data_IF_423410197903
#
_entry.id   IF_423410197903
#
_cell.length_a   1.000
_cell.length_b   1.000
_cell.length_c   1.000
_cell.angle_alpha   90.00
_cell.angle_beta   90.00
_cell.angle_gamma   90.00
#
_symmetry.space_group_name_H-M   'P 1'
#
loop_
_entity.id
_entity.type
_entity.pdbx_description
1 polymer ?
#
# COMPACT_ATOMS: atom_id res chain seq x y z
N UNK A 1 -1.24 4.20 24.45
CA UNK A 1 -0.51 3.38 23.71
C UNK A 1 0.25 3.90 22.15
N UNK A 2 1.41 3.40 21.98
CA UNK A 2 1.88 3.60 20.53
C UNK A 2 1.63 2.98 19.68
N UNK A 3 1.45 2.94 18.67
CA UNK A 3 0.23 2.59 17.40
C UNK A 3 1.72 2.36 16.09
N UNK A 4 1.86 1.22 15.45
CA UNK A 4 2.26 1.42 14.40
C UNK A 4 2.34 1.62 13.31
N UNK A 5 2.46 2.85 12.41
CA UNK A 5 2.03 3.18 11.28
C UNK A 5 2.78 3.25 10.17
N UNK A 6 1.84 3.09 9.37
CA UNK A 6 2.75 2.69 7.81
C UNK A 6 2.45 3.75 7.00
N UNK A 7 3.46 4.59 6.49
CA UNK A 7 3.79 5.90 5.50
C UNK A 7 3.78 5.27 3.95
N UNK A 8 2.95 4.94 3.08
CA UNK A 8 3.28 3.97 2.01
C UNK A 8 4.03 5.03 0.92
N UNK A 9 5.87 4.48 0.51
CA UNK A 9 6.29 5.34 0.02
C UNK A 9 5.81 4.71 -1.43
N UNK A 10 4.71 3.98 -1.69
CA UNK A 10 4.04 3.81 -3.47
C UNK A 10 3.15 2.84 -3.07
N UNK A 11 2.58 2.56 -3.99
CA UNK A 11 0.91 1.52 -3.64
C UNK A 11 1.23 0.35 -4.99
N UNK A 12 0.49 -0.31 -4.83
CA UNK A 12 0.04 -1.34 -5.82
C UNK A 12 -0.95 -2.23 -5.20
N UNK A 13 -1.92 -2.43 -6.64
CA UNK A 13 -2.68 -3.28 -5.90
C UNK A 13 -2.36 -5.17 -6.93
N UNK A 14 -2.61 -5.72 -5.78
CA UNK A 14 -2.58 -7.02 -5.51
C UNK A 14 -2.91 -7.95 -6.59
N UNK A 15 -4.25 -7.64 -6.77
CA UNK A 15 -5.49 -8.27 -7.42
C UNK A 15 -5.70 -8.17 -8.87
N UNK A 16 -5.15 -6.85 -9.68
CA UNK A 16 -4.68 -6.77 -11.06
C UNK A 16 -4.19 -7.99 -11.58
N UNK A 17 -4.65 -8.59 -12.31
CA UNK A 17 -3.59 -9.61 -13.04
C UNK A 17 -4.35 -9.30 -14.43
N UNK A 18 -3.61 -8.95 -15.56
CA UNK A 18 -3.29 -9.46 -17.11
C UNK A 18 -2.11 -10.25 -17.26
N UNK A 19 -1.57 -11.05 -16.96
CA UNK A 19 -0.77 -12.37 -16.87
C UNK A 19 -0.87 -12.44 -18.47
N UNK A 20 -2.33 -12.81 -18.85
CA UNK A 20 -2.77 -13.43 -20.00
C UNK A 20 -2.14 -12.80 -20.81
N UNK A 21 -1.58 -11.68 -20.72
CA UNK A 21 -1.48 -10.18 -21.83
C UNK A 21 -0.08 -10.21 -21.90
N UNK A 22 0.40 -10.88 -20.82
CA UNK A 22 2.72 -11.14 -20.92
C UNK A 22 2.98 -10.16 -20.22
N UNK A 23 1.84 -9.15 -19.30
CA UNK A 23 2.45 -8.74 -18.70
C UNK A 23 2.40 -9.10 -17.27
N UNK A 24 3.19 -8.25 -16.18
CA UNK A 24 3.62 -8.88 -14.25
C UNK A 24 2.14 -8.77 -13.79
N UNK A 25 1.95 -9.62 -12.81
CA UNK A 25 0.69 -9.39 -11.82
C UNK A 25 0.57 -8.19 -11.31
N UNK A 26 -0.21 -7.05 -10.90
CA UNK A 26 -0.10 -6.10 -10.68
C UNK A 26 0.45 -4.77 -11.64
N UNK A 27 0.62 -5.17 -12.45
CA UNK A 27 1.10 -4.30 -13.62
C UNK A 27 -0.63 -3.67 -14.53
N UNK A 28 -0.43 -1.81 -14.01
CA UNK A 28 -1.33 -1.15 -14.59
C UNK A 28 -1.12 -0.90 -15.63
N UNK A 29 -2.23 -1.31 -17.15
CA UNK A 29 -1.72 -0.66 -18.24
C UNK A 29 -1.44 0.50 -18.56
N UNK A 30 -2.72 1.60 -17.99
CA UNK A 30 -2.71 2.75 -17.69
C UNK A 30 -1.92 3.79 -17.70
N UNK A 31 -0.86 3.25 -17.24
CA UNK A 31 0.31 3.79 -15.74
C UNK A 31 1.02 3.05 -16.76
N UNK A 32 1.61 2.20 -16.61
CA UNK A 32 2.98 1.29 -17.19
C UNK A 32 3.96 0.98 -16.13
N UNK A 33 3.02 0.53 -15.12
CA UNK A 33 4.16 0.43 -13.93
C UNK A 33 3.11 -0.73 -12.70
N UNK A 34 3.59 -1.32 -11.95
CA UNK A 34 2.92 -1.98 -11.00
C UNK A 34 2.88 -1.44 -9.89
N UNK A 35 3.96 -0.40 -9.39
CA UNK A 35 4.04 0.24 -8.05
C UNK A 35 3.60 1.77 -7.78
N UNK A 36 2.90 3.09 -7.93
CA UNK A 36 2.86 4.28 -7.84
C UNK A 36 2.98 4.65 -6.78
N UNK A 37 3.98 5.67 -7.43
CA UNK A 37 4.84 6.27 -6.25
C UNK A 37 3.85 7.35 -5.68
N UNK A 38 3.79 7.12 -4.20
CA UNK A 38 3.14 8.64 -3.32
C UNK A 38 3.89 9.90 -3.56
N UNK A 39 3.13 10.90 -3.30
CA UNK A 39 4.01 12.51 -3.19
C UNK A 39 5.14 12.12 -1.79
N UNK A 40 6.26 12.69 -2.00
CA UNK A 40 7.30 12.91 -1.05
C UNK A 40 6.93 13.89 0.01
N UNK A 41 6.79 14.88 -0.46
CA UNK A 41 6.36 15.97 0.60
C UNK A 41 5.25 15.96 1.33
N UNK A 42 3.94 15.29 0.90
CA UNK A 42 3.11 14.76 1.61
C UNK A 42 3.44 13.65 2.68
N UNK A 43 3.95 12.76 2.04
CA UNK A 43 4.29 11.90 2.76
C UNK A 43 5.47 11.80 3.95
N UNK A 44 6.46 13.01 3.70
CA UNK A 44 7.29 13.51 5.25
C UNK A 44 6.21 13.92 5.82
N UNK A 45 5.82 14.97 5.86
CA UNK A 45 4.57 15.74 6.43
C UNK A 45 4.06 14.40 7.66
N UNK A 46 3.16 13.73 6.84
CA UNK A 46 2.72 12.78 7.59
C UNK A 46 3.48 11.85 8.31
N UNK A 47 5.01 11.83 7.91
CA UNK A 47 5.69 10.97 9.09
C UNK A 47 5.95 11.84 9.97
N UNK A 48 6.31 13.29 10.09
CA UNK A 48 7.00 13.98 11.13
C UNK A 48 5.90 14.04 11.90
N UNK A 49 4.43 14.58 11.18
CA UNK A 49 3.49 14.52 12.26
C UNK A 49 2.96 13.46 13.29
N UNK A 50 2.76 12.32 12.73
CA UNK A 50 3.32 11.20 13.57
C UNK A 50 4.30 10.47 14.73
N UNK A 51 5.19 10.73 14.10
CA UNK A 51 6.18 11.02 15.22
C UNK A 51 6.23 12.06 16.08
N UNK A 52 5.70 13.58 15.87
CA UNK A 52 5.51 14.07 17.03
C UNK A 52 4.28 13.85 17.83
N UNK A 53 3.66 13.24 17.32
CA UNK A 53 2.72 12.18 18.36
C UNK A 53 2.84 11.32 18.84
N UNK A 54 4.07 10.93 18.92
CA UNK A 54 4.69 9.47 19.99
C UNK A 54 4.57 8.14 19.18
N UNK A 55 4.00 8.00 17.93
CA UNK A 55 3.91 7.03 17.02
C UNK A 55 4.96 6.43 16.49
N UNK A 56 4.79 5.07 15.95
CA UNK A 56 6.29 4.26 15.51
C UNK A 56 6.07 4.36 14.15
N UNK A 57 6.74 4.65 12.87
CA UNK A 57 6.78 4.96 11.87
C UNK A 57 7.60 3.99 10.73
N UNK A 58 7.08 3.48 9.79
CA UNK A 58 7.13 2.55 9.01
C UNK A 58 7.25 2.74 7.62
N UNK A 59 8.16 2.58 6.96
CA UNK A 59 7.74 3.61 5.25
C UNK A 59 8.08 2.21 4.48
N UNK A 60 7.49 1.96 3.42
CA UNK A 60 7.13 1.36 2.34
C UNK A 60 6.24 0.95 1.51
N UNK A 61 5.86 -0.44 0.94
CA UNK A 61 5.12 -0.96 0.08
C UNK A 61 3.43 -0.93 0.54
N UNK A 62 2.30 -0.10 0.34
CA UNK A 62 0.92 -0.70 0.54
C UNK A 62 0.29 -1.36 -0.53
N UNK A 63 -0.17 -2.40 -0.64
CA UNK A 63 -1.04 -3.29 -1.54
C UNK A 63 -2.19 -3.52 -0.99
N UNK A 64 -3.40 -3.40 -1.96
CA UNK A 64 -4.91 -3.01 -1.88
C UNK A 64 -5.44 -4.01 -2.80
N UNK A 65 -6.56 -4.92 -3.15
CA UNK A 65 -7.60 -5.22 -3.12
C UNK A 65 -8.72 -5.00 -2.89
N UNK A 66 -9.26 -5.99 -3.23
CA UNK A 66 -11.11 -6.33 -3.39
C UNK A 66 -11.17 -7.31 -1.83
N UNK A 67 -10.19 -8.02 -2.22
CA UNK A 67 -9.87 -9.04 -0.88
C UNK A 67 -9.77 -8.79 0.21
N UNK A 68 -10.41 -9.36 1.38
CA UNK A 68 -10.16 -9.28 3.03
C UNK A 68 -8.98 -10.18 3.05
N UNK A 69 -7.77 -9.36 3.54
CA UNK A 69 -6.99 -10.25 3.92
C UNK A 69 -6.76 -10.93 5.44
N UNK A 70 -7.18 -12.23 5.31
CA UNK A 70 -7.93 -13.22 6.59
C UNK A 70 -6.87 -13.87 6.49
N UNK A 71 -5.89 -14.47 6.26
CA UNK A 71 -5.23 -15.56 6.61
C UNK A 71 -3.81 -15.68 6.64
N UNK A 72 -2.96 -15.82 7.44
CA UNK A 72 -2.00 -15.66 7.24
C UNK A 72 -1.05 -16.18 6.07
N UNK A 73 -1.75 -17.16 5.46
CA UNK A 73 -0.94 -17.18 3.79
C UNK A 73 -1.11 -16.39 3.35
N UNK A 74 -2.10 -15.83 2.76
CA UNK A 74 -3.09 -14.93 2.00
C UNK A 74 -1.63 -13.44 2.18
N UNK A 75 -1.39 -13.18 3.81
CA UNK A 75 -0.60 -11.81 3.66
C UNK A 75 0.73 -12.55 3.34
N UNK A 76 1.46 -13.23 3.81
CA UNK A 76 2.69 -13.53 3.38
C UNK A 76 3.01 -13.38 2.06
N UNK A 77 1.89 -13.97 0.89
CA UNK A 77 2.37 -14.37 -0.66
C UNK A 77 2.10 -12.93 -0.97
N UNK A 78 0.99 -11.66 -0.32
CA UNK A 78 1.24 -10.48 -0.95
C UNK A 78 2.45 -10.34 -0.41
N UNK A 79 2.84 -10.18 0.66
CA UNK A 79 4.61 -9.47 1.43
C UNK A 79 5.16 -10.14 0.34
N UNK A 80 5.35 -10.96 0.30
CA UNK A 80 6.33 -11.78 -0.96
C UNK A 80 7.21 -11.41 -1.93
N UNK A 81 5.53 -11.34 -2.51
CA UNK A 81 5.40 -11.01 -4.14
C UNK A 81 5.44 -9.79 -4.83
N UNK A 82 4.66 -8.46 -3.79
CA UNK A 82 5.10 -7.06 -4.08
C UNK A 82 5.82 -6.63 -3.00
N UNK A 83 6.37 -7.14 -2.21
CA UNK A 83 7.70 -6.76 -1.06
C UNK A 83 6.58 -5.75 -0.48
N UNK A 84 5.40 -5.72 -0.01
CA UNK A 84 4.63 -5.18 0.82
C UNK A 84 4.56 -5.10 2.38
N UNK A 85 4.38 -3.96 2.88
CA UNK A 85 4.60 -3.36 4.51
C UNK A 85 3.39 -4.17 5.18
N UNK A 86 2.15 -3.57 4.34
CA UNK A 86 0.74 -3.69 5.05
C UNK A 86 0.02 -4.28 3.18
N UNK A 87 -0.88 -4.43 3.69
CA UNK A 87 -2.63 -4.79 2.89
C UNK A 87 -3.46 -3.96 3.11
N UNK A 88 -4.27 -3.80 2.58
CA UNK A 88 -5.60 -2.56 3.06
C UNK A 88 -6.65 -3.27 1.29
N UNK A 89 -7.59 -2.34 1.47
CA UNK A 89 -8.83 -2.49 0.49
C UNK A 89 -8.87 -1.24 -0.53
N UNK A 90 -8.02 0.14 -0.17
CA UNK A 90 -8.72 1.05 -0.74
C UNK A 90 -7.13 2.27 -1.26
N UNK A 91 -6.11 2.01 -0.71
CA UNK A 91 -4.70 3.14 -1.43
C UNK A 91 -4.16 2.93 -2.71
N UNK A 92 -4.64 1.67 -3.36
CA UNK A 92 -4.07 1.16 -4.82
C UNK A 92 -4.92 1.92 -5.41
N UNK A 93 -6.13 2.12 -5.06
CA UNK A 93 -7.26 2.91 -6.05
C UNK A 93 -6.67 4.58 -6.09
N UNK A 94 -7.02 4.71 -4.88
CA UNK A 94 -7.06 6.23 -5.06
C UNK A 94 -5.32 6.68 -5.75
N UNK A 95 -4.59 5.52 -5.09
CA UNK A 95 -3.14 5.91 -6.34
C UNK A 95 -3.15 6.25 -7.35
N UNK A 96 -4.29 5.21 -7.93
CA UNK A 96 -4.06 4.80 -9.76
C UNK A 96 -5.04 6.32 -9.48
N UNK A 97 -6.03 6.43 -9.33
CA UNK A 97 -6.87 7.65 -9.91
C UNK A 97 -6.16 9.27 -9.74
N UNK A 98 -5.45 8.81 -8.50
CA UNK A 98 -4.27 10.17 -8.71
C UNK A 98 -3.30 10.19 -9.57
N UNK A 99 -2.73 9.67 -10.15
CA UNK A 99 -1.48 9.72 -10.62
C UNK A 99 -2.01 9.16 -12.00
N UNK A 100 -2.98 9.29 -12.15
CA UNK A 100 -3.67 8.98 -13.84
C UNK A 100 -4.33 10.60 -14.36
N UNK A 101 -4.27 11.55 -12.63
CA UNK A 101 -5.24 13.26 -12.98
C UNK A 101 -4.12 13.61 -12.79
N UNK A 102 -2.52 13.20 -12.63
CA UNK A 102 -1.66 14.06 -12.01
C UNK A 102 -1.79 14.94 -10.67
N UNK A 103 -2.56 14.19 -9.89
CA UNK A 103 -2.64 14.72 -8.44
C UNK A 103 -1.95 14.00 -7.27
N UNK A 104 -1.61 14.72 -6.71
CA UNK A 104 -0.20 14.33 -5.43
C UNK A 104 -1.55 13.68 -4.00
N UNK A 105 -0.57 12.36 -3.49
CA UNK A 105 -1.67 11.88 -2.92
C UNK A 105 -0.24 11.03 -1.75
N UNK A 106 -0.83 10.73 -0.89
CA UNK A 106 -0.35 10.34 0.40
C UNK A 106 -1.22 9.05 0.74
N UNK A 107 -0.62 7.71 1.50
CA UNK A 107 -1.38 7.41 2.44
C UNK A 107 -0.76 6.74 3.31
N UNK A 108 -2.17 6.71 4.87
CA UNK A 108 -0.94 6.11 5.78
C UNK A 108 -2.00 5.39 6.64
N UNK A 109 -1.43 4.00 7.34
CA UNK A 109 -2.23 2.98 7.42
C UNK A 109 -1.98 2.99 9.12
N UNK A 110 -2.93 2.83 9.62
CA UNK A 110 -2.51 2.19 11.42
C UNK A 110 -2.82 0.93 11.36
N UNK A 111 -1.62 0.08 11.81
CA UNK A 111 -1.64 -1.27 11.68
C UNK A 111 -2.21 -1.48 13.27
N UNK A 112 -3.51 -2.51 13.05
CA UNK A 112 -4.06 -3.15 14.51
C UNK A 112 -3.62 -4.44 14.37
N UNK A 113 -3.13 -5.58 13.74
CA UNK A 113 -3.27 -6.78 13.93
C UNK A 113 -2.33 -6.81 12.89
N UNK A 114 -1.67 -6.55 11.85
CA UNK A 114 -0.86 -7.06 10.83
C UNK A 114 -1.77 -8.30 9.37
N UNK A 115 -3.39 -8.21 9.96
CA UNK A 115 -4.10 -8.55 8.71
C UNK A 115 -4.31 -10.35 8.86
N UNK A 116 -3.70 -10.81 10.10
CA UNK A 116 -3.50 -12.38 9.81
C UNK A 116 -5.03 -12.61 11.06
N UNK A 117 -5.32 -14.10 11.35
CA UNK A 117 -6.68 -14.62 11.81
C UNK A 117 -6.06 -14.74 13.30
N UNK A 118 -5.24 -14.09 13.93
CA UNK A 118 -4.97 -13.86 15.14
C UNK A 118 -5.69 -12.67 15.69
N UNK A 119 -5.66 -11.92 14.70
CA UNK A 119 -5.37 -10.52 15.31
C UNK A 119 -6.99 -9.89 15.75
#
# INVERSE_FOLDING_TARGET
MIKNIVIATDVCQYDIDITALGEPKGFINGLGTIKVATDPTLSDRLSRTAINSGERIHRGTVASGDTFIGTAALKSAIAGEFDALCGEMEGGAVGQVCAANGVPFAVMRAISDGGDENA
#
